data_IF_754006159686
#
_entry.id   IF_754006159686
#
_cell.length_a   1.000
_cell.length_b   1.000
_cell.length_c   1.000
_cell.angle_alpha   90.00
_cell.angle_beta   90.00
_cell.angle_gamma   90.00
#
_symmetry.space_group_name_H-M   'P 1'
#
loop_
_entity.id
_entity.type
_entity.pdbx_description
1 polymer ?
#
# COMPACT_ATOMS: atom_id res chain seq x y z
N UNK A 1 10.78 3.21 -24.42
CA UNK A 1 10.58 2.05 -24.01
C UNK A 1 11.35 1.48 -23.18
N UNK A 2 11.58 2.05 -21.86
CA UNK A 2 12.26 1.46 -20.45
C UNK A 2 11.45 0.85 -19.34
N UNK A 3 11.88 -0.54 -19.57
CA UNK A 3 10.97 -1.90 -18.78
C UNK A 3 10.54 -1.74 -17.23
N UNK A 4 9.40 -2.01 -17.05
CA UNK A 4 9.03 -1.98 -15.34
C UNK A 4 9.71 -2.88 -14.71
N UNK A 5 10.93 -2.37 -14.05
CA UNK A 5 11.60 -3.00 -13.30
C UNK A 5 11.04 -3.92 -11.65
N UNK A 6 10.87 -5.07 -11.68
CA UNK A 6 10.92 -5.84 -10.54
C UNK A 6 12.10 -6.23 -10.01
N UNK A 7 11.91 -5.77 -8.64
CA UNK A 7 12.78 -6.26 -7.30
C UNK A 7 12.47 -7.00 -6.09
N UNK A 8 12.41 -7.97 -6.00
CA UNK A 8 11.84 -8.61 -4.99
C UNK A 8 13.45 -8.22 -3.76
N UNK A 9 12.91 -8.23 -3.02
CA UNK A 9 13.75 -8.46 -1.54
C UNK A 9 13.30 -9.46 -0.83
N UNK A 10 13.32 -10.18 -0.05
CA UNK A 10 12.70 -10.94 0.50
C UNK A 10 11.08 -10.70 1.31
N UNK A 11 10.23 -11.20 0.62
CA UNK A 11 8.82 -10.91 1.36
C UNK A 11 8.23 -9.10 0.84
N UNK A 12 8.78 -8.54 0.20
CA UNK A 12 8.62 -7.38 -0.09
C UNK A 12 8.92 -7.13 -1.83
N UNK A 13 7.64 -6.74 -2.57
CA UNK A 13 7.47 -6.85 -4.06
C UNK A 13 8.28 -4.82 -4.62
N UNK A 14 9.08 -4.83 -4.71
CA UNK A 14 8.88 -2.98 -5.30
C UNK A 14 8.74 -3.73 -6.94
N UNK A 15 7.68 -2.69 -7.37
CA UNK A 15 7.30 -2.32 -8.87
C UNK A 15 7.63 -1.08 -9.26
N UNK A 16 9.04 -0.92 -9.89
CA UNK A 16 9.17 0.58 -10.66
C UNK A 16 8.16 0.63 -11.92
N UNK A 17 7.07 1.61 -12.32
CA UNK A 17 6.23 1.62 -12.77
C UNK A 17 5.93 3.04 -13.80
N UNK A 18 6.01 2.64 -15.10
CA UNK A 18 5.62 3.67 -16.10
C UNK A 18 4.14 3.32 -16.49
N UNK A 19 3.09 2.23 -15.60
CA UNK A 19 2.13 1.93 -15.78
C UNK A 19 1.85 1.41 -17.36
N UNK A 20 3.23 1.02 -17.95
CA UNK A 20 2.39 0.38 -19.27
C UNK A 20 1.84 -1.02 -19.31
N UNK A 21 1.74 -1.79 -20.55
CA UNK A 21 0.21 -2.33 -20.75
C UNK A 21 0.25 -3.85 -20.66
N UNK A 22 1.16 -3.91 -19.43
CA UNK A 22 1.55 -5.00 -18.61
C UNK A 22 1.64 -4.83 -17.23
N UNK A 23 1.36 -3.97 -16.66
CA UNK A 23 1.39 -3.65 -15.43
C UNK A 23 0.38 -4.46 -14.76
N UNK A 24 -1.05 -4.50 -15.29
CA UNK A 24 -2.24 -5.61 -14.31
C UNK A 24 -1.60 -7.16 -14.10
N UNK A 25 -1.36 -7.30 -15.22
CA UNK A 25 -1.15 -8.49 -15.27
C UNK A 25 -0.12 -9.02 -13.99
N UNK A 26 1.38 -8.40 -14.37
CA UNK A 26 2.50 -8.57 -12.81
C UNK A 26 1.70 -8.13 -11.99
N UNK A 27 0.87 -7.12 -11.56
CA UNK A 27 0.85 -6.49 -10.01
C UNK A 27 -0.22 -7.57 -9.45
N UNK A 28 -1.18 -8.54 -10.39
CA UNK A 28 -2.41 -9.17 -9.94
C UNK A 28 -1.17 -10.84 -9.35
N UNK A 29 0.22 -11.47 -10.42
CA UNK A 29 0.78 -12.36 -9.94
C UNK A 29 1.60 -11.94 -8.81
N UNK A 30 1.79 -10.76 -8.76
CA UNK A 30 2.61 -10.16 -7.29
C UNK A 30 1.51 -10.20 -6.18
N UNK A 31 0.56 -9.66 -6.35
CA UNK A 31 -1.06 -9.80 -5.10
C UNK A 31 -1.24 -11.49 -4.76
N UNK A 32 -1.10 -12.07 -5.98
CA UNK A 32 -1.14 -13.55 -5.70
C UNK A 32 -0.31 -13.99 -5.29
N UNK A 33 1.04 -14.19 -4.98
CA UNK A 33 2.01 -14.51 -4.32
C UNK A 33 1.93 -14.44 -2.53
N UNK A 34 1.40 -15.89 -2.00
CA UNK A 34 1.26 -15.47 -0.49
C UNK A 34 2.88 -15.36 0.24
N UNK A 35 3.77 -15.32 -0.59
CA UNK A 35 5.04 -15.20 0.29
C UNK A 35 5.23 -13.55 0.21
N UNK A 36 4.60 -12.75 -0.71
CA UNK A 36 4.47 -10.90 -0.64
C UNK A 36 3.82 -10.44 0.50
N UNK A 37 4.60 -9.76 1.31
CA UNK A 37 4.01 -8.95 2.46
C UNK A 37 3.67 -7.52 2.62
N UNK A 38 4.45 -6.85 1.67
CA UNK A 38 4.21 -5.58 1.39
C UNK A 38 4.52 -5.58 -0.47
N UNK A 39 4.33 -4.27 -0.73
CA UNK A 39 4.28 -4.01 -2.19
C UNK A 39 4.76 -2.49 -1.99
N UNK A 40 5.77 -2.06 -2.90
CA UNK A 40 6.57 -0.77 -3.02
C UNK A 40 6.43 -0.08 -4.20
N UNK A 41 5.87 0.61 -4.68
CA UNK A 41 5.38 1.11 -5.96
C UNK A 41 5.97 2.67 -6.39
N UNK A 42 7.13 2.26 -6.80
CA UNK A 42 8.16 4.18 -7.26
C UNK A 42 7.61 4.31 -8.41
N UNK A 43 7.01 5.59 -8.02
CA UNK A 43 6.89 6.67 -9.64
C UNK A 43 7.68 7.83 -9.49
N UNK A 44 8.47 7.52 -10.42
CA UNK A 44 9.38 8.45 -11.06
C UNK A 44 9.27 9.00 -12.49
N UNK A 45 7.92 8.63 -12.96
CA UNK A 45 7.85 9.36 -14.25
C UNK A 45 7.34 10.89 -14.20
N UNK A 46 7.89 12.02 -15.24
CA UNK A 46 7.18 12.84 -15.65
C UNK A 46 6.22 13.29 -16.86
N UNK A 47 6.00 11.94 -17.45
CA UNK A 47 4.91 11.94 -18.43
C UNK A 47 3.64 10.62 -18.01
N UNK A 48 2.61 10.03 -17.49
CA UNK A 48 1.89 9.16 -17.78
C UNK A 48 0.83 9.71 -17.97
N UNK A 49 -0.12 9.05 -19.19
CA UNK A 49 -1.60 9.05 -20.03
C UNK A 49 -1.88 8.34 -18.83
N UNK A 50 -3.67 9.08 -18.70
CA UNK A 50 -4.30 8.98 -17.80
C UNK A 50 -4.43 6.96 -17.30
N UNK A 51 -4.56 7.04 -15.76
CA UNK A 51 -4.65 5.74 -15.50
C UNK A 51 -5.95 4.79 -15.95
N UNK A 52 -5.94 3.70 -16.00
CA UNK A 52 -7.34 3.24 -16.02
C UNK A 52 -7.91 2.97 -14.72
N UNK A 53 -9.39 3.24 -14.53
CA UNK A 53 -9.69 3.00 -13.50
C UNK A 53 -9.92 1.93 -12.64
N UNK A 54 -9.70 0.80 -13.58
CA UNK A 54 -9.66 -0.81 -13.62
C UNK A 54 -8.32 -1.12 -12.53
N UNK A 55 -7.63 -0.40 -12.57
CA UNK A 55 -5.93 -0.65 -11.65
C UNK A 55 -5.95 0.04 -10.61
N UNK A 56 -6.85 1.51 -10.32
CA UNK A 56 -7.16 1.63 -9.16
C UNK A 56 -7.66 1.40 -8.42
N UNK A 57 -8.49 0.83 -8.80
CA UNK A 57 -9.41 -0.46 -8.21
C UNK A 57 -9.01 -1.58 -7.57
N UNK A 58 -8.06 -1.99 -8.53
CA UNK A 58 -7.16 -3.32 -8.12
C UNK A 58 -6.10 -3.04 -6.83
N UNK A 59 -5.42 -1.94 -7.43
CA UNK A 59 -4.38 -1.38 -6.23
C UNK A 59 -5.43 -1.47 -4.69
N UNK A 60 -6.50 -0.76 -4.89
CA UNK A 60 -7.47 -0.76 -3.79
C UNK A 60 -7.89 -2.05 -3.21
N UNK A 61 -8.26 -2.79 -3.86
CA UNK A 61 -8.73 -4.00 -3.39
C UNK A 61 -7.60 -5.20 -3.18
N UNK A 62 -5.89 -4.77 -3.24
CA UNK A 62 -5.63 -5.92 -3.30
C UNK A 62 -5.22 -6.17 -1.51
N UNK A 63 -5.24 -7.34 -1.21
CA UNK A 63 -4.87 -7.77 -0.19
C UNK A 63 -3.84 -7.24 0.97
N UNK A 64 -2.73 -6.85 -0.07
CA UNK A 64 -0.98 -7.11 0.45
C UNK A 64 -1.16 -5.36 0.51
N UNK A 65 -1.08 -5.23 1.43
CA UNK A 65 -0.31 -3.59 2.03
C UNK A 65 0.38 -3.03 1.02
N UNK A 66 -0.19 -2.02 -0.12
CA UNK A 66 0.39 -1.38 -1.18
C UNK A 66 0.82 0.61 -0.38
N UNK A 67 2.12 0.60 -0.90
CA UNK A 67 3.14 1.33 -0.41
C UNK A 67 3.16 2.50 -1.55
N UNK A 68 3.02 3.66 -1.63
CA UNK A 68 3.51 4.31 -3.20
C UNK A 68 4.26 5.94 -2.66
N UNK A 69 5.32 5.12 -3.21
CA UNK A 69 6.80 6.16 -3.50
C UNK A 69 6.56 7.38 -4.50
N UNK A 70 6.08 8.68 -4.33
CA UNK A 70 5.52 9.81 -5.54
C UNK A 70 6.87 10.31 -5.03
N UNK A 71 7.68 10.39 -6.24
CA UNK A 71 9.01 11.10 -6.53
C UNK A 71 9.13 12.74 -7.54
N UNK A 72 8.22 12.21 -8.55
CA UNK A 72 8.05 13.61 -9.51
C UNK A 72 6.79 13.28 -9.27
N UNK A 73 6.62 14.88 -9.95
CA UNK A 73 4.90 16.13 -10.47
C UNK A 73 4.45 15.18 -11.46
N UNK A 74 3.14 14.36 -11.65
CA UNK A 74 2.09 15.03 -12.29
C UNK A 74 0.96 14.62 -11.78
N UNK A 75 -0.12 16.04 -12.07
CA UNK A 75 -0.62 16.87 -11.13
C UNK A 75 -2.51 16.05 -10.90
N UNK A 76 -2.90 15.06 -11.53
CA UNK A 76 -4.12 14.46 -11.75
C UNK A 76 -4.17 12.98 -11.14
N UNK A 77 -2.63 12.60 -11.79
CA UNK A 77 -3.17 11.41 -11.22
C UNK A 77 -2.36 10.68 -9.81
N UNK A 78 -1.46 12.12 -9.79
CA UNK A 78 -1.24 11.74 -7.91
C UNK A 78 -1.96 11.94 -7.21
N UNK A 79 -3.15 12.58 -7.53
CA UNK A 79 -4.35 12.18 -6.14
C UNK A 79 -4.85 11.10 -6.34
N UNK A 80 -5.48 10.53 -7.61
CA UNK A 80 -6.36 9.45 -7.60
C UNK A 80 -5.54 8.24 -7.67
N UNK A 81 -3.70 7.78 -7.59
CA UNK A 81 -3.17 7.03 -7.17
C UNK A 81 -2.80 7.34 -5.43
N UNK A 82 -2.76 8.19 -4.95
CA UNK A 82 -2.93 8.40 -3.38
C UNK A 82 -3.74 8.08 -3.05
N UNK A 83 -5.00 8.65 -3.26
CA UNK A 83 -6.35 7.51 -2.58
C UNK A 83 -6.60 6.31 -2.96
N UNK A 84 -6.02 5.36 -3.97
CA UNK A 84 -5.70 3.95 -4.28
C UNK A 84 -4.92 3.44 -3.29
N UNK A 85 -4.18 3.92 -2.89
CA UNK A 85 -2.56 3.62 -1.88
C UNK A 85 -3.12 3.39 -0.58
N UNK A 86 -3.21 2.29 0.25
CA UNK A 86 -2.98 2.66 1.33
C UNK A 86 -2.06 3.33 2.08
N UNK A 87 -0.76 3.76 1.79
CA UNK A 87 0.36 4.45 2.16
C UNK A 87 0.73 5.06 1.36
N UNK A 88 1.12 6.01 1.44
CA UNK A 88 1.81 7.28 0.51
C UNK A 88 3.28 7.89 0.64
N UNK A 89 4.15 8.14 0.47
CA UNK A 89 5.13 8.84 0.93
C UNK A 89 5.23 9.46 -0.30
N UNK A 90 5.55 11.15 -0.13
CA UNK A 90 5.57 12.09 -1.74
C UNK A 90 6.87 12.50 -0.76
N UNK A 91 7.38 13.96 -2.13
CA UNK A 91 8.50 14.11 -2.04
C UNK A 91 8.08 15.82 -2.14
N UNK A 92 8.69 16.58 -0.73
CA UNK A 92 7.74 17.89 -0.34
C UNK A 92 7.73 18.80 -1.99
N UNK A 93 8.55 18.72 -2.74
CA UNK A 93 8.08 19.45 -4.36
C UNK A 93 7.18 18.73 -5.15
N UNK A 94 6.23 17.73 -4.74
CA UNK A 94 4.90 17.08 -5.45
C UNK A 94 4.01 18.11 -4.99
N UNK A 95 3.17 18.51 -6.24
CA UNK A 95 1.74 18.74 -6.09
C UNK A 95 0.95 17.97 -6.65
N UNK A 96 -0.29 18.18 -6.17
CA UNK A 96 -1.30 17.52 -5.87
C UNK A 96 -2.57 18.42 -6.92
N UNK A 97 -3.45 18.21 -7.56
CA UNK A 97 -4.76 18.69 -8.02
C UNK A 97 -6.10 18.18 -7.64
N UNK A 98 -6.91 18.80 -6.99
CA UNK A 98 -8.18 18.22 -6.46
C UNK A 98 -8.86 18.56 -7.60
N UNK A 99 -9.77 17.03 -7.97
CA UNK A 99 -10.59 16.70 -9.63
C UNK A 99 -11.58 18.30 -9.41
N UNK A 100 -12.15 18.16 -8.04
CA UNK A 100 -13.56 18.86 -7.99
C UNK A 100 -13.34 20.41 -8.49
N UNK A 101 -12.17 21.21 -7.76
CA UNK A 101 -11.90 22.44 -8.48
C UNK A 101 -10.68 22.64 -8.79
N UNK A 102 -10.27 21.95 -9.69
CA UNK A 102 -9.08 21.81 -9.88
C UNK A 102 -7.92 22.95 -9.62
N UNK A 103 -7.64 22.73 -8.35
CA UNK A 103 -6.58 23.47 -7.27
C UNK A 103 -5.49 23.12 -6.98
N UNK A 104 -4.31 23.43 -7.59
CA UNK A 104 -3.29 22.50 -6.78
C UNK A 104 -2.97 22.90 -5.39
N UNK A 105 -2.84 21.56 -4.61
CA UNK A 105 -2.43 22.06 -3.24
C UNK A 105 -0.72 21.19 -3.11
N UNK A 106 -0.05 21.99 -2.28
CA UNK A 106 1.39 21.30 -1.79
C UNK A 106 1.30 20.52 -1.22
N UNK A 107 2.15 19.16 -1.78
CA UNK A 107 2.46 18.19 -0.59
C UNK A 107 2.41 18.43 1.03
N UNK A 108 2.61 19.54 1.36
CA UNK A 108 1.90 19.82 3.16
C UNK A 108 1.09 20.10 3.21
N UNK A 109 -0.07 20.59 2.39
CA UNK A 109 -1.43 20.55 2.43
C UNK A 109 -2.22 19.62 2.51
N UNK A 110 -1.48 18.24 1.27
CA UNK A 110 -1.99 16.95 1.15
C UNK A 110 -1.50 15.97 2.42
N UNK A 111 -0.57 16.81 3.26
CA UNK A 111 -0.54 15.48 4.16
C UNK A 111 -1.40 16.15 5.23
N UNK A 112 -1.42 17.42 5.48
CA UNK A 112 -2.68 18.07 6.71
C UNK A 112 -3.87 17.06 6.13
N UNK A 113 -4.35 17.21 5.21
CA UNK A 113 -5.20 16.37 4.84
C UNK A 113 -5.66 14.97 4.98
N UNK A 114 -4.37 14.08 5.11
CA UNK A 114 -4.49 13.17 5.34
C UNK A 114 -4.55 12.28 3.76
N UNK A 115 -3.57 13.25 2.94
CA UNK A 115 -3.77 12.22 1.69
C UNK A 115 -2.47 11.96 1.04
N UNK A 116 -1.64 12.09 2.02
CA UNK A 116 -0.34 11.83 2.29
C UNK A 116 0.28 10.92 3.63
N UNK A 117 1.11 10.45 3.93
CA UNK A 117 1.30 9.79 5.24
C UNK A 117 2.42 10.64 5.61
N UNK A 118 3.99 10.35 4.29
CA UNK A 118 5.00 10.95 4.90
C UNK A 118 5.63 11.83 3.63
N UNK A 119 5.97 13.16 4.50
CA UNK A 119 7.38 14.00 3.06
C UNK A 119 8.55 14.09 3.42
N UNK A 120 9.53 13.50 2.73
CA UNK A 120 10.52 13.43 3.04
C UNK A 120 12.01 14.39 1.19
N UNK A 121 12.68 14.57 1.44
CA UNK A 121 13.41 14.68 0.36
C UNK A 121 13.41 14.09 -0.70
N UNK A 122 13.57 14.38 -2.27
CA UNK A 122 13.30 13.57 -3.15
C UNK A 122 14.08 12.25 -3.38
N UNK A 123 15.66 12.01 -2.94
CA UNK A 123 16.17 11.23 -2.47
C UNK A 123 16.24 10.31 -1.66
N UNK A 124 15.21 10.68 -0.79
CA UNK A 124 14.55 9.57 0.72
C UNK A 124 13.26 9.01 0.68
N UNK A 125 12.46 9.54 -0.71
CA UNK A 125 11.18 8.78 -0.54
C UNK A 125 11.33 7.24 -0.81
N UNK A 126 11.97 6.82 -1.71
CA UNK A 126 12.50 5.70 -1.96
C UNK A 126 12.51 4.99 -0.70
N UNK A 127 13.61 5.26 -0.15
CA UNK A 127 14.00 4.49 1.13
C UNK A 127 12.93 4.69 2.47
N UNK A 128 11.98 5.85 2.15
CA UNK A 128 11.07 5.60 3.36
C UNK A 128 9.71 4.56 3.13
N UNK A 129 10.02 4.92 1.85
CA UNK A 129 8.79 4.00 1.39
C UNK A 129 9.25 2.04 2.05
N UNK A 130 10.37 1.67 1.67
CA UNK A 130 10.57 0.45 1.99
C UNK A 130 11.25 0.44 3.58
N UNK A 131 11.25 1.20 3.96
CA UNK A 131 11.50 1.85 5.96
C UNK A 131 9.95 1.23 6.18
N UNK A 132 9.00 2.02 5.60
CA UNK A 132 7.19 1.56 6.14
C UNK A 132 7.07 0.08 5.20
N UNK A 133 7.69 -0.59 4.34
CA UNK A 133 7.54 -1.86 3.98
C UNK A 133 8.59 -2.52 4.99
N UNK A 134 9.03 -2.69 5.50
CA UNK A 134 10.38 -3.05 6.42
C UNK A 134 9.14 -3.61 7.71
N UNK A 135 8.36 -2.47 7.92
CA UNK A 135 7.76 -2.42 9.42
C UNK A 135 6.40 -3.55 9.04
N UNK A 136 5.68 -3.52 7.92
CA UNK A 136 4.75 -4.44 6.98
C UNK A 136 5.36 -5.49 7.43
N UNK A 137 6.46 -5.63 6.81
CA UNK A 137 6.94 -7.73 6.61
C UNK A 137 7.22 -8.03 8.27
N UNK A 138 7.28 -7.09 9.13
CA UNK A 138 7.68 -7.66 10.37
C UNK A 138 6.07 -8.24 11.63
N UNK A 139 5.11 -7.50 10.58
CA UNK A 139 3.62 -8.28 11.08
C UNK A 139 2.97 -9.21 10.75
N UNK A 140 2.52 -10.20 11.48
CA UNK A 140 2.35 -11.11 11.07
C UNK A 140 1.02 -11.18 9.79
N UNK A 141 1.57 -11.92 8.82
CA UNK A 141 1.17 -11.75 7.44
C UNK A 141 -0.48 -11.74 7.10
N UNK A 142 -1.20 -12.91 7.77
CA UNK A 142 -2.35 -13.13 7.63
C UNK A 142 -3.57 -12.37 8.72
N UNK A 143 -3.25 -11.69 9.89
CA UNK A 143 -3.67 -10.62 9.99
C UNK A 143 -3.50 -9.06 10.00
N UNK A 144 -2.08 -9.50 9.03
CA UNK A 144 -2.63 -7.37 8.64
C UNK A 144 -3.34 -7.46 7.12
N UNK A 145 -3.49 -8.98 6.55
CA UNK A 145 -4.24 -9.28 5.38
C UNK A 145 -6.05 -8.73 5.61
N UNK A 146 -5.87 -9.83 7.05
CA UNK A 146 -7.04 -9.17 7.19
C UNK A 146 -7.46 -8.01 8.37
N UNK A 147 -6.80 -7.44 8.79
CA UNK A 147 -7.13 -5.97 8.99
C UNK A 147 -7.38 -4.72 7.86
N UNK A 148 -6.39 -5.19 6.87
CA UNK A 148 -6.63 -4.17 5.61
C UNK A 148 -7.84 -4.86 5.23
N UNK A 149 -8.06 -5.76 5.05
CA UNK A 149 -9.55 -6.62 4.59
C UNK A 149 -10.93 -5.83 5.00
N UNK A 150 -10.70 -5.63 6.50
CA UNK A 150 -11.76 -5.13 7.15
C UNK A 150 -11.77 -3.74 7.07
N UNK A 151 -11.08 -2.84 6.91
CA UNK A 151 -10.83 -1.51 6.90
C UNK A 151 -11.70 -1.63 5.24
N UNK A 152 -11.27 -1.80 4.08
CA UNK A 152 -11.19 -1.02 2.91
C UNK A 152 -13.00 -2.09 2.89
N UNK A 153 -13.44 -2.73 2.77
CA UNK A 153 -14.30 -3.74 2.72
C UNK A 153 -15.47 -2.85 3.68
N UNK A 154 -15.42 -3.14 5.12
CA UNK A 154 -16.11 -1.83 5.84
C UNK A 154 -16.49 -0.75 5.55
N UNK A 155 -15.38 -0.13 4.94
CA UNK A 155 -15.83 1.36 4.22
C UNK A 155 -16.99 1.59 3.46
N UNK A 156 -17.10 0.55 2.58
CA UNK A 156 -18.06 0.28 1.85
C UNK A 156 -19.82 -0.20 2.46
N UNK A 157 -19.77 -0.69 3.31
CA UNK A 157 -21.17 -1.20 3.90
C UNK A 157 -21.56 -0.67 5.22
N UNK A 158 -22.74 -0.53 5.56
CA UNK A 158 -23.45 -0.02 6.93
C UNK A 158 -22.25 -0.83 7.65
N UNK A 159 -22.20 0.14 8.83
CA UNK A 159 -21.71 -0.12 9.97
C UNK A 159 -21.23 -1.48 10.89
N UNK A 160 -22.87 -1.90 11.12
CA UNK A 160 -23.01 -3.48 11.87
C UNK A 160 -23.05 -4.41 10.82
N UNK A 161 -22.61 -4.25 9.41
CA UNK A 161 -22.38 -5.55 8.76
C UNK A 161 -20.67 -5.50 9.07
N UNK A 162 -19.88 -4.55 8.50
CA UNK A 162 -18.58 -4.13 8.54
C UNK A 162 -17.97 -4.49 10.42
N UNK A 163 -18.82 -4.19 11.39
CA UNK A 163 -18.51 -5.00 12.76
C UNK A 163 -18.37 -6.31 12.28
N UNK A 164 -19.70 -6.93 12.02
CA UNK A 164 -19.81 -8.76 11.33
C UNK A 164 -18.35 -9.02 10.55
N UNK A 165 -18.57 -8.16 10.02
CA UNK A 165 -17.13 -8.71 8.77
C UNK A 165 -15.53 -8.37 9.69
N UNK A 166 -15.45 -7.42 10.28
CA UNK A 166 -14.24 -7.73 11.22
C UNK A 166 -14.21 -8.96 12.30
N UNK A 167 -15.31 -9.27 12.91
CA UNK A 167 -15.44 -10.47 14.06
C UNK A 167 -14.98 -11.56 13.73
N UNK A 168 -15.52 -11.49 11.90
CA UNK A 168 -15.48 -12.91 11.08
C UNK A 168 -14.06 -13.20 10.80
N UNK A 169 -13.80 -11.81 10.14
CA UNK A 169 -12.11 -12.01 10.06
C UNK A 169 -11.21 -12.05 10.93
N UNK A 170 -11.57 -11.83 11.89
CA UNK A 170 -10.57 -11.98 13.91
C UNK A 170 -11.05 -13.51 13.80
N UNK A 171 -11.65 -13.87 13.60
CA UNK A 171 -12.17 -15.05 14.46
C UNK A 171 -11.22 -16.26 13.23
N UNK A 172 -11.77 -15.88 12.10
CA UNK A 172 -10.57 -16.91 11.09
C UNK A 172 -9.37 -16.76 11.24
N UNK A 173 -8.35 -15.46 11.88
CA UNK A 173 -7.09 -15.12 12.13
C UNK A 173 -6.63 -16.04 13.72
N UNK A 174 -7.98 -16.11 14.36
CA UNK A 174 -7.79 -16.23 15.79
C UNK A 174 -7.50 -17.75 15.93
N UNK A 175 -7.40 -18.68 15.30
CA UNK A 175 -7.08 -20.24 15.41
C UNK A 175 -5.97 -20.28 14.16
N UNK A 176 -4.81 -19.24 13.99
CA UNK A 176 -3.52 -19.25 13.50
C UNK A 176 -2.97 -19.75 14.21
N UNK A 177 -1.36 -20.38 13.75
CA UNK A 177 -0.05 -20.66 14.47
C UNK A 177 0.07 -19.26 14.76
N UNK A 178 0.58 -18.19 14.11
CA UNK A 178 0.91 -16.88 14.26
C UNK A 178 0.36 -16.40 15.19
N UNK A 179 -1.17 -16.18 15.81
CA UNK A 179 -1.65 -15.95 16.98
C UNK A 179 -0.96 -16.24 18.18
N UNK A 180 -0.66 -17.71 18.06
CA UNK A 180 0.25 -18.25 19.32
C UNK A 180 1.44 -17.88 19.17
N UNK A 181 2.23 -17.60 18.26
CA UNK A 181 3.15 -17.14 17.77
C UNK A 181 3.24 -15.65 18.28
N UNK A 182 2.57 -14.84 18.20
CA UNK A 182 2.19 -13.42 18.61
C UNK A 182 2.05 -13.24 19.61
N UNK A 183 1.01 -14.22 20.54
CA UNK A 183 0.62 -14.13 22.39
C UNK A 183 2.31 -14.54 22.87
N UNK A 184 2.58 -15.38 22.33
CA UNK A 184 3.92 -16.43 23.66
C UNK A 184 5.09 -15.22 23.50
N UNK A 185 5.15 -14.32 21.96
CA UNK A 185 6.31 -13.73 22.02
C UNK A 185 6.36 -12.50 22.82
N UNK A 186 5.02 -11.78 23.06
CA UNK A 186 4.83 -11.02 23.60
C UNK A 186 5.08 -11.17 25.10
N UNK A 187 4.50 -11.94 25.88
CA UNK A 187 4.47 -12.63 26.62
C UNK A 187 6.39 -12.43 27.67
N UNK A 188 6.73 -13.29 26.26
CA UNK A 188 8.28 -13.44 26.41
C UNK A 188 9.25 -12.45 26.35
N UNK A 189 8.59 -10.85 25.74
CA UNK A 189 9.22 -9.91 24.98
C UNK A 189 10.29 -9.99 24.32
N UNK A 190 9.96 -11.07 22.97
CA UNK A 190 10.99 -11.11 22.19
C UNK A 190 10.21 -11.08 20.90
N UNK A 191 11.41 -10.56 19.61
CA UNK A 191 10.50 -10.36 18.47
C UNK A 191 9.79 -11.95 17.65
N UNK A 192 8.54 -11.47 17.45
CA UNK A 192 7.87 -12.82 16.93
C UNK A 192 8.19 -13.19 15.52
N UNK A 193 8.81 -14.23 15.01
CA UNK A 193 8.45 -14.88 13.25
C UNK A 193 7.65 -15.35 12.93
N UNK A 194 6.68 -14.72 11.85
CA UNK A 194 5.39 -15.15 11.49
C UNK A 194 5.77 -16.08 10.27
N UNK A 195 5.13 -16.51 9.99
CA UNK A 195 4.98 -17.64 8.71
C UNK A 195 3.55 -17.69 7.85
N UNK A 196 2.71 -17.06 8.90
CA UNK A 196 1.70 -16.89 8.02
C UNK A 196 0.74 -18.35 7.81
N UNK A 197 0.98 -18.77 8.80
CA UNK A 197 -0.21 -20.54 8.75
C UNK A 197 -0.64 -19.71 10.60
#
# INVERSE_FOLDING_TARGET
MKQTQTKESEFIATIYSDFSDNFDENFREICSNKTIRAVVLVYDFEEVLQIDKSLLELIRNCRVPVIIALKKSVSKVNFEIAQAAHLCVASGAVKFILPEKNTEISAREALKLGLINNIVPIEEVENEAFAMAEKIKQLAPLATRACLQAVIQGLEMPLEDGLKLETELFSRIFASRDMRVGIRAFLEKRQPVFHGE
#
